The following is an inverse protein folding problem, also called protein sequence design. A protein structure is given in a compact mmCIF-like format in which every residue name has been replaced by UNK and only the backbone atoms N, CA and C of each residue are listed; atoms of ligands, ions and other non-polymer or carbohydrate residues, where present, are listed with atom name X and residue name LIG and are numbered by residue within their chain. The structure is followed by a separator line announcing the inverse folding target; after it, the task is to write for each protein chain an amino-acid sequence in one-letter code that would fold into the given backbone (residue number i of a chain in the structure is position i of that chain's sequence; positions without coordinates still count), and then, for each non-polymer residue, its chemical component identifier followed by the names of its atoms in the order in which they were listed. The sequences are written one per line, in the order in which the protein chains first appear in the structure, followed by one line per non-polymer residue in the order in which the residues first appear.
data_IF_790273864408
#
_entry.id   IF_790273864408
#
_cell.length_a   1.000
_cell.length_b   1.000
_cell.length_c   1.000
_cell.angle_alpha   90.00
_cell.angle_beta   90.00
_cell.angle_gamma   90.00
#
_symmetry.space_group_name_H-M   'P 1'
#
loop_
_entity.id
_entity.type
_entity.pdbx_description
1 polymer ?
#
# COMPACT_ATOMS: atom_id res chain seq x y z
N UNK A 1 11.33 20.87 7.57
CA UNK A 1 12.47 20.69 6.98
C UNK A 1 12.34 20.99 5.37
N UNK A 2 13.59 21.69 5.31
CA UNK A 2 13.36 21.86 3.65
C UNK A 2 13.65 20.64 2.65
N UNK A 3 13.21 20.34 1.80
CA UNK A 3 13.53 19.43 0.80
C UNK A 3 14.74 19.99 -0.29
N UNK A 4 15.80 19.44 0.00
CA UNK A 4 16.76 20.26 -0.93
C UNK A 4 16.77 19.80 -2.51
N UNK A 5 16.40 20.75 -3.04
CA UNK A 5 15.77 20.93 -4.88
C UNK A 5 17.23 20.44 -5.71
N UNK A 6 17.70 19.13 -5.31
CA UNK A 6 18.39 18.83 -6.28
C UNK A 6 17.43 17.92 -7.39
N UNK A 7 18.60 17.49 -8.42
CA UNK A 7 18.03 16.30 -9.72
C UNK A 7 18.35 14.94 -8.85
N UNK A 8 16.89 14.59 -8.74
CA UNK A 8 16.78 12.66 -9.04
C UNK A 8 16.74 11.97 -9.81
N UNK A 9 17.18 11.04 -10.03
CA UNK A 9 17.29 10.45 -11.12
C UNK A 9 16.70 9.16 -10.82
N UNK A 10 15.52 8.81 -11.81
CA UNK A 10 14.97 7.16 -11.54
C UNK A 10 15.28 6.37 -13.05
N UNK A 11 15.42 4.91 -12.54
CA UNK A 11 15.62 4.09 -14.01
C UNK A 11 14.54 3.63 -14.11
N UNK A 12 14.15 3.48 -15.48
CA UNK A 12 12.85 2.99 -16.11
C UNK A 12 13.56 2.10 -16.67
N UNK A 13 12.53 0.61 -16.62
CA UNK A 13 12.95 -0.09 -17.42
C UNK A 13 11.82 -0.33 -18.58
N UNK A 14 12.62 -0.85 -19.65
CA UNK A 14 11.60 -1.25 -21.22
C UNK A 14 10.27 -1.41 -21.31
N UNK A 15 9.99 -1.98 -19.73
CA UNK A 15 8.09 -2.10 -19.84
C UNK A 15 7.82 -1.45 -19.34
N UNK A 16 8.30 -0.42 -17.97
CA UNK A 16 7.64 1.02 -17.84
C UNK A 16 7.57 1.66 -18.95
N UNK A 17 8.94 1.70 -19.55
CA UNK A 17 8.84 2.97 -20.68
C UNK A 17 7.87 2.80 -21.53
N UNK A 18 7.25 1.37 -22.24
CA UNK A 18 6.02 1.26 -22.74
C UNK A 18 4.91 2.08 -22.13
N UNK A 19 4.58 1.39 -20.78
CA UNK A 19 3.60 1.92 -20.40
C UNK A 19 3.50 3.44 -20.24
N UNK A 20 4.13 3.72 -20.33
CA UNK A 20 4.20 5.24 -20.01
C UNK A 20 4.15 6.14 -21.10
N UNK A 21 4.59 5.48 -22.42
CA UNK A 21 4.30 5.90 -23.93
C UNK A 21 3.15 6.67 -24.53
N UNK A 22 2.12 6.42 -24.29
CA UNK A 22 1.17 7.70 -24.50
C UNK A 22 0.98 8.64 -23.78
N UNK A 23 1.73 8.97 -22.25
CA UNK A 23 1.71 9.76 -21.67
C UNK A 23 2.95 10.51 -22.23
N UNK A 24 3.78 9.64 -22.61
CA UNK A 24 5.58 10.60 -23.00
C UNK A 24 5.32 11.30 -24.12
N UNK A 25 3.84 10.69 -25.16
CA UNK A 25 3.86 11.66 -26.52
C UNK A 25 3.11 12.87 -26.23
N UNK A 26 2.17 12.90 -24.82
CA UNK A 26 0.97 13.60 -24.86
C UNK A 26 1.64 14.56 -24.09
N UNK A 27 2.78 14.09 -23.31
CA UNK A 27 2.86 15.80 -22.46
C UNK A 27 4.42 16.00 -22.53
N UNK A 28 5.38 15.15 -23.20
CA UNK A 28 6.48 16.20 -23.77
C UNK A 28 7.48 15.34 -23.04
N UNK A 29 7.48 14.43 -22.49
CA UNK A 29 9.00 13.76 -22.00
C UNK A 29 8.76 12.59 -20.19
N UNK A 30 9.42 12.01 -20.59
CA UNK A 30 9.51 10.33 -19.53
C UNK A 30 9.02 10.81 -18.17
N UNK A 31 10.17 11.99 -17.75
CA UNK A 31 9.75 12.81 -16.15
C UNK A 31 8.48 12.94 -16.21
N UNK A 32 8.03 14.18 -16.77
CA UNK A 32 6.45 14.55 -16.69
C UNK A 32 5.71 13.39 -17.21
N UNK A 33 5.60 11.88 -18.03
CA UNK A 33 4.61 11.25 -17.57
C UNK A 33 5.16 10.33 -16.26
N UNK A 34 5.70 10.13 -15.79
CA UNK A 34 6.07 9.87 -14.05
C UNK A 34 5.46 10.63 -12.95
N UNK A 35 5.65 11.72 -13.01
CA UNK A 35 5.12 12.62 -12.15
C UNK A 35 3.35 12.90 -12.49
N UNK A 36 3.12 12.71 -13.64
CA UNK A 36 1.60 12.32 -13.25
C UNK A 36 0.62 11.40 -13.37
N UNK A 37 1.28 9.80 -13.57
CA UNK A 37 1.07 8.82 -13.05
C UNK A 37 1.38 9.11 -11.28
N UNK A 38 2.24 8.83 -10.79
CA UNK A 38 2.66 9.48 -9.18
C UNK A 38 1.82 9.88 -9.08
N UNK A 39 1.15 11.36 -9.43
CA UNK A 39 0.07 12.38 -8.71
C UNK A 39 -1.11 11.62 -8.75
N UNK A 40 -1.58 10.95 -9.52
CA UNK A 40 -2.60 10.44 -9.72
C UNK A 40 -2.61 9.08 -8.75
N UNK A 41 -1.60 8.31 -8.89
CA UNK A 41 -2.41 7.24 -7.83
C UNK A 41 -1.67 7.81 -6.54
N UNK A 42 -0.98 8.42 -5.85
CA UNK A 42 -1.49 9.21 -4.67
C UNK A 42 -2.83 10.02 -4.48
N UNK A 43 -3.32 10.65 -5.38
CA UNK A 43 -4.61 11.33 -5.26
C UNK A 43 -5.51 10.35 -4.73
N UNK A 44 -5.48 8.67 -5.62
CA UNK A 44 -6.34 7.82 -5.32
C UNK A 44 -6.14 6.92 -4.01
N UNK A 45 -5.06 6.75 -3.46
CA UNK A 45 -4.66 6.47 -2.48
C UNK A 45 -5.13 6.88 -1.78
N UNK A 46 -4.61 8.36 -1.28
CA UNK A 46 -5.10 9.47 -0.40
C UNK A 46 -5.99 10.07 -0.35
N UNK A 47 -7.46 9.77 -0.92
CA UNK A 47 -8.82 9.11 -1.24
C UNK A 47 -9.37 8.25 -0.41
N UNK A 48 -8.71 6.83 -0.84
CA UNK A 48 -9.59 5.33 -0.15
C UNK A 48 -8.69 5.31 1.38
N UNK A 49 -7.41 6.07 1.52
CA UNK A 49 -6.93 6.25 2.73
C UNK A 49 -7.93 6.84 3.44
N UNK A 50 -8.76 7.74 3.39
CA UNK A 50 -9.55 8.57 4.62
C UNK A 50 -11.06 7.47 4.64
N UNK A 51 -11.33 6.40 3.72
CA UNK A 51 -12.81 5.50 3.78
C UNK A 51 -12.06 4.41 4.51
N UNK A 52 -10.69 4.21 4.06
CA UNK A 52 -10.30 2.50 5.21
C UNK A 52 -9.83 2.37 6.61
N UNK A 53 -9.69 4.37 7.00
CA UNK A 53 -9.14 4.36 8.41
C UNK A 53 -10.63 4.13 9.28
N UNK A 54 -11.47 4.66 9.14
CA UNK A 54 -12.75 4.34 9.61
C UNK A 54 -13.43 2.97 9.48
N UNK A 55 -13.33 2.45 8.64
CA UNK A 55 -13.68 0.70 8.25
C UNK A 55 -13.32 -0.34 9.38
N UNK A 56 -11.98 -0.01 9.40
CA UNK A 56 -11.12 -1.07 11.02
C UNK A 56 -10.96 -0.62 12.15
N UNK A 57 -11.16 -1.51 13.02
CA UNK A 57 -10.60 -0.93 14.39
C UNK A 57 -9.42 -0.99 14.51
N UNK A 58 -8.43 -0.19 15.68
CA UNK A 58 -7.67 -0.11 16.23
C UNK A 58 -6.84 -1.43 16.10
N UNK A 59 -7.60 -2.41 16.84
CA UNK A 59 -7.14 -4.22 16.81
C UNK A 59 -6.93 -5.06 15.42
N UNK A 60 -8.08 -4.47 14.77
CA UNK A 60 -7.99 -5.14 13.23
C UNK A 60 -6.73 -4.74 12.66
N UNK A 61 -6.63 -3.45 12.76
CA UNK A 61 -5.16 -2.92 11.47
C UNK A 61 -4.28 -3.04 12.38
N UNK A 62 -3.94 -3.54 13.82
CA UNK A 62 -2.59 -3.94 14.09
C UNK A 62 -2.13 -5.33 13.85
N UNK A 63 -3.45 -6.62 13.59
CA UNK A 63 -3.52 -7.65 13.18
C UNK A 63 -3.18 -7.78 11.88
N UNK A 64 -3.56 -6.91 10.94
CA UNK A 64 -3.27 -6.87 9.45
C UNK A 64 -1.43 -6.27 9.78
N UNK A 65 -1.25 -5.16 10.39
CA UNK A 65 0.24 -4.58 10.32
C UNK A 65 1.63 -5.76 10.59
N UNK A 66 0.79 -6.82 11.59
CA UNK A 66 1.56 -7.95 12.38
C UNK A 66 2.03 -8.58 11.20
N UNK A 67 1.18 -9.21 10.40
CA UNK A 67 0.71 -10.17 9.35
C UNK A 67 2.21 -10.04 8.14
N UNK A 68 2.08 -7.82 8.08
CA UNK A 68 2.21 -7.49 6.97
C UNK A 68 3.55 -7.37 7.65
N UNK A 69 4.34 -7.36 8.36
CA UNK A 69 5.76 -7.34 8.65
C UNK A 69 6.73 -8.55 7.93
N UNK A 70 6.28 -9.74 7.98
CA UNK A 70 6.58 -10.66 7.29
C UNK A 70 5.82 -11.00 5.94
N UNK A 71 5.31 -9.76 5.31
CA UNK A 71 4.84 -10.40 3.96
C UNK A 71 5.83 -9.21 2.88
N UNK A 72 6.07 -9.70 1.65
CA UNK A 72 6.30 -8.78 0.41
C UNK A 72 5.35 -8.54 -0.29
N UNK A 73 4.77 -7.14 -0.77
CA UNK A 73 3.79 -7.24 -1.49
C UNK A 73 3.99 -6.83 -2.97
N UNK A 74 4.58 -7.69 -3.44
CA UNK A 74 5.01 -7.40 -4.76
C UNK A 74 4.76 -8.82 -5.42
N UNK A 75 4.67 -8.84 -7.07
CA UNK A 75 4.23 -7.33 -8.02
C UNK A 75 3.25 -6.79 -7.24
N UNK A 76 2.69 -5.93 -8.18
CA UNK A 76 1.75 -5.00 -7.77
C UNK A 76 0.33 -5.83 -7.59
N UNK A 77 0.45 -6.99 -9.07
CA UNK A 77 -0.45 -7.83 -9.29
C UNK A 77 -0.95 -8.48 -8.49
N UNK A 78 -0.29 -9.07 -7.08
CA UNK A 78 -0.55 -9.96 -6.31
C UNK A 78 -1.33 -8.56 -5.41
N UNK A 79 -1.67 -7.80 -4.97
CA UNK A 79 -1.57 -6.54 -3.65
C UNK A 79 -3.41 -6.55 -3.31
N UNK A 80 -4.42 -7.54 -4.37
CA UNK A 80 -5.59 -7.11 -4.49
C UNK A 80 -5.94 -8.79 -3.92
N UNK A 81 -6.28 -8.58 -2.83
CA UNK A 81 -6.63 -9.87 -1.57
C UNK A 81 -5.76 -10.37 -0.71
N UNK A 82 -4.32 -9.93 -1.19
CA UNK A 82 -2.76 -10.38 -0.32
C UNK A 82 -3.26 -9.77 0.80
N UNK A 83 -3.86 -8.77 2.15
CA UNK A 83 -4.19 -8.62 2.88
C UNK A 83 -5.38 -9.44 3.39
N UNK A 84 -5.92 -10.05 2.83
CA UNK A 84 -7.14 -11.00 3.15
C UNK A 84 -6.43 -12.66 3.10
N UNK A 85 -5.91 -12.77 2.07
CA UNK A 85 -5.11 -14.29 2.19
C UNK A 85 -4.15 -14.28 3.54
N UNK A 86 -3.30 -13.71 3.64
CA UNK A 86 -2.57 -13.33 4.82
C UNK A 86 -3.65 -13.48 6.23
N UNK A 87 -4.71 -12.80 6.11
CA UNK A 87 -5.38 -13.14 7.62
C UNK A 87 -6.52 -14.16 7.77
N UNK A 88 -6.72 -14.47 6.32
CA UNK A 88 -7.17 -16.01 6.54
C UNK A 88 -6.61 -17.19 6.75
N UNK A 89 -5.25 -17.30 6.55
CA UNK A 89 -4.07 -18.06 7.18
C UNK A 89 -3.46 -17.99 8.62
N UNK A 90 -4.01 -16.86 9.12
CA UNK A 90 -3.70 -16.41 10.60
C UNK A 90 -4.12 -17.43 11.33
N UNK A 91 -3.19 -17.68 12.29
CA UNK A 91 -3.62 -18.39 13.34
C UNK A 91 -4.75 -18.50 14.50
N UNK A 92 -5.34 -18.73 14.70
CA UNK A 92 -6.46 -18.86 15.94
C UNK A 92 -6.30 -17.76 17.42
N UNK A 93 -5.02 -18.58 17.97
CA UNK A 93 -4.38 -17.97 19.21
C UNK A 93 -4.09 -16.08 18.80
N UNK A 94 -3.52 -16.11 17.61
CA UNK A 94 -2.97 -14.42 17.13
C UNK A 94 -4.21 -13.63 17.10
N UNK A 95 -5.11 -14.26 16.39
CA UNK A 95 -6.59 -13.69 16.14
C UNK A 95 -7.32 -13.10 17.87
N UNK A 96 -7.05 -13.91 18.85
CA UNK A 96 -7.46 -13.74 19.76
C UNK A 96 -6.81 -12.83 20.80
N UNK A 97 -5.92 -13.19 20.51
CA UNK A 97 -4.46 -12.20 21.13
C UNK A 97 -4.79 -10.74 20.97
N UNK A 98 -4.90 -10.34 19.30
CA UNK A 98 -5.72 -8.84 19.31
C UNK A 98 -7.25 -8.36 19.64
N UNK A 99 -7.83 -9.65 20.09
CA UNK A 99 -9.41 -9.59 20.17
C UNK A 99 -10.28 -9.48 18.85
N UNK A 100 -9.27 -10.30 17.99
CA UNK A 100 -10.30 -9.78 16.59
C UNK A 100 -11.53 -10.86 16.01
N UNK A 101 -12.66 -10.42 15.87
CA UNK A 101 -13.80 -11.52 14.84
C UNK A 101 -13.09 -11.85 13.70
N UNK A 102 -12.28 -12.57 13.45
CA UNK A 102 -12.38 -13.31 12.15
C UNK A 102 -13.16 -12.97 11.27
N UNK A 103 -14.19 -13.66 10.80
CA UNK A 103 -15.48 -13.49 10.14
C UNK A 103 -15.69 -12.08 10.14
N UNK A 104 -15.64 -10.95 10.86
CA UNK A 104 -15.92 -10.24 10.80
C UNK A 104 -14.86 -8.85 9.81
N UNK A 105 -13.61 -9.26 10.41
CA UNK A 105 -12.35 -8.86 9.57
C UNK A 105 -12.49 -8.99 8.01
N UNK A 106 -12.21 -10.55 7.52
CA UNK A 106 -12.58 -11.17 6.42
C UNK A 106 -13.61 -10.49 5.77
N UNK A 107 -14.66 -10.44 6.18
CA UNK A 107 -16.22 -9.43 5.52
C UNK A 107 -15.63 -8.22 4.69
N UNK A 108 -15.27 -7.20 6.00
CA UNK A 108 -14.50 -6.04 5.44
C UNK A 108 -13.45 -5.97 4.30
N UNK A 109 -12.49 -7.16 4.54
CA UNK A 109 -11.06 -7.02 3.74
C UNK A 109 -12.10 -7.96 2.34
N UNK A 110 -12.94 -8.70 2.24
CA UNK A 110 -13.32 -8.87 0.80
C UNK A 110 -14.42 -8.23 0.41
N UNK A 111 -15.13 -7.20 1.22
CA UNK A 111 -15.97 -5.79 0.01
C UNK A 111 -14.70 -4.70 0.05
N UNK A 112 -13.19 -4.89 0.10
CA UNK A 112 -12.31 -3.76 -0.77
C UNK A 112 -12.50 -3.49 -1.86
N UNK A 113 -12.51 -2.19 -2.58
CA UNK A 113 -12.42 -1.94 -3.96
C UNK A 113 -11.02 -2.03 -4.37
N UNK A 114 -10.76 -2.11 -5.42
CA UNK A 114 -9.24 -1.93 -5.87
C UNK A 114 -8.60 -0.77 -5.06
N UNK A 115 -8.85 -0.03 -5.45
CA UNK A 115 -7.94 1.35 -4.75
C UNK A 115 -8.18 1.24 -3.61
N UNK A 116 -8.83 0.95 -2.59
CA UNK A 116 -9.07 0.44 -1.15
C UNK A 116 -7.84 -0.40 -0.94
N UNK A 117 -7.81 -1.42 -1.72
CA UNK A 117 -6.44 -2.90 -1.25
C UNK A 117 -5.42 -2.04 -1.38
N UNK A 118 -5.16 -1.62 -2.59
CA UNK A 118 -3.91 -0.80 -2.87
C UNK A 118 -3.09 0.18 -1.18
N UNK A 119 -4.32 1.14 -0.99
CA UNK A 119 -4.31 2.07 0.10
C UNK A 119 -3.97 1.85 1.32
N UNK A 120 -4.85 0.33 1.59
CA UNK A 120 -4.41 -0.52 2.67
C UNK A 120 -2.77 -1.11 3.05
N UNK A 121 -1.95 -1.86 1.63
CA UNK A 121 -1.01 -1.84 2.03
C UNK A 121 0.11 -1.15 1.66
N UNK A 122 -0.25 -0.12 1.08
CA UNK A 122 0.47 1.43 1.22
C UNK A 122 0.57 1.95 2.69
N UNK A 123 -0.75 1.91 3.36
CA UNK A 123 -0.66 1.82 4.89
C UNK A 123 -0.15 1.10 5.81
N UNK A 124 -0.12 0.02 5.21
CA UNK A 124 0.39 -0.65 5.97
C UNK A 124 1.99 -0.80 6.27
N UNK A 125 2.63 -0.54 5.27
CA UNK A 125 3.94 -0.47 4.35
C UNK A 125 4.51 1.24 5.62
N UNK A 126 3.47 2.27 5.32
CA UNK A 126 4.25 3.79 5.74
C UNK A 126 4.40 3.21 7.13
N UNK A 127 3.55 2.62 7.76
CA UNK A 127 3.56 2.17 9.09
C UNK A 127 4.86 1.51 9.70
N UNK A 128 5.05 0.37 8.83
CA UNK A 128 6.50 -0.44 9.12
C UNK A 128 7.56 0.66 8.94
N UNK A 129 7.72 1.33 7.83
CA UNK A 129 8.78 1.86 7.75
C UNK A 129 8.92 3.22 8.64
N UNK A 130 8.16 3.51 9.52
CA UNK A 130 8.27 4.41 10.56
C UNK A 130 8.03 3.82 12.32
N UNK A 131 8.55 2.90 12.20
CA UNK A 131 8.82 2.05 13.07
C UNK A 131 10.47 2.82 13.78
N UNK A 132 10.61 3.31 14.78
CA UNK A 132 12.03 3.64 15.28
C UNK A 132 12.95 3.15 15.69
N UNK A 133 12.82 1.18 15.15
CA UNK A 133 13.76 0.64 15.49
C UNK A 133 15.02 0.82 14.42
N UNK A 134 14.61 1.55 13.28
CA UNK A 134 16.16 1.64 12.26
C UNK A 134 16.47 2.85 12.59
N UNK A 135 16.35 3.47 13.65
CA UNK A 135 17.15 4.85 13.80
C UNK A 135 18.43 4.25 15.13
N UNK A 136 19.18 3.49 14.79
CA UNK A 136 20.10 3.27 15.62
C UNK A 136 21.13 2.56 14.25
N UNK A 137 22.03 3.20 13.48
CA UNK A 137 23.82 2.86 13.43
C UNK A 137 23.94 4.77 12.29
#
# INVERSE_FOLDING_TARGET
MGLKTGRTSIYVNVEMAAKLGPLVERYGGLSKAVTIVADRYHEIVAVDRRTIKDLFTQSEFNLMLNNALSTIYEPAGVIVGAVLADTQDEEPDVLAYFGVDRKVLIQKLKGLTTGQAFALVDWLEEKRGNDPAETED
#
